data_IF_369905995008
#
_entry.id   IF_369905995008
#
_cell.length_a   1.000
_cell.length_b   1.000
_cell.length_c   1.000
_cell.angle_alpha   90.00
_cell.angle_beta   90.00
_cell.angle_gamma   90.00
#
_symmetry.space_group_name_H-M   'P 1'
#
loop_
_entity.id
_entity.type
_entity.pdbx_description
1 polymer ?
#
# COMPACT_ATOMS: atom_id res chain seq x y z
N UNK A 1 -41.35 -53.52 15.85
CA UNK A 1 -40.55 -52.51 16.02
C UNK A 1 -40.18 -52.35 14.48
N UNK A 2 -40.34 -53.15 13.86
CA UNK A 2 -39.65 -52.29 12.24
C UNK A 2 -41.07 -51.39 11.52
N UNK A 3 -41.83 -51.19 11.70
CA UNK A 3 -42.80 -50.12 11.38
C UNK A 3 -42.42 -49.15 12.11
N UNK A 4 -41.97 -49.05 13.85
CA UNK A 4 -41.65 -47.81 14.22
C UNK A 4 -39.88 -47.23 13.40
N UNK A 5 -39.30 -48.17 13.06
CA UNK A 5 -38.11 -47.67 11.96
C UNK A 5 -38.54 -46.86 11.45
N UNK A 6 -39.05 -47.27 10.43
CA UNK A 6 -39.84 -47.37 9.04
C UNK A 6 -40.24 -45.82 8.88
N UNK A 7 -41.04 -45.15 9.86
CA UNK A 7 -41.59 -43.54 10.04
C UNK A 7 -40.27 -43.10 10.17
N UNK A 8 -39.26 -42.99 11.72
CA UNK A 8 -37.82 -42.75 11.93
C UNK A 8 -37.57 -42.20 10.41
N UNK A 9 -37.23 -43.55 9.85
CA UNK A 9 -36.37 -43.10 8.16
C UNK A 9 -37.13 -42.08 7.38
N UNK A 10 -38.62 -42.12 7.27
CA UNK A 10 -39.23 -41.51 6.36
C UNK A 10 -39.15 -40.33 6.77
N UNK A 11 -39.43 -39.76 7.89
CA UNK A 11 -38.75 -38.58 8.77
C UNK A 11 -37.40 -38.06 8.44
N UNK A 12 -36.42 -38.69 8.81
CA UNK A 12 -35.25 -38.24 8.38
C UNK A 12 -34.94 -38.15 7.08
N UNK A 13 -35.59 -38.57 5.95
CA UNK A 13 -35.43 -38.57 4.96
C UNK A 13 -36.18 -37.66 4.31
N UNK A 14 -37.19 -36.57 4.53
CA UNK A 14 -37.81 -35.77 4.43
C UNK A 14 -37.45 -34.31 5.00
N UNK A 15 -36.64 -34.73 6.20
CA UNK A 15 -35.84 -33.79 7.07
C UNK A 15 -35.13 -33.14 5.67
N UNK A 16 -33.99 -34.60 5.45
CA UNK A 16 -32.98 -34.09 4.65
C UNK A 16 -33.44 -33.56 3.06
N UNK A 17 -34.83 -33.94 2.72
CA UNK A 17 -35.00 -33.55 1.62
C UNK A 17 -35.42 -32.09 1.56
N UNK A 18 -35.77 -31.40 2.85
CA UNK A 18 -35.85 -30.09 3.06
C UNK A 18 -34.99 -29.27 3.26
N UNK A 19 -34.10 -29.95 3.77
CA UNK A 19 -33.03 -29.11 4.21
C UNK A 19 -31.88 -28.90 3.01
N UNK A 20 -31.48 -30.11 2.25
CA UNK A 20 -31.27 -29.86 0.38
C UNK A 20 -31.95 -28.86 -0.57
N UNK A 21 -32.88 -28.91 -0.17
CA UNK A 21 -33.86 -27.76 -1.19
C UNK A 21 -33.46 -26.56 -0.51
N UNK A 22 -33.70 -26.15 0.41
CA UNK A 22 -33.49 -25.01 1.14
C UNK A 22 -31.86 -24.61 1.05
N UNK A 23 -30.78 -25.60 1.07
CA UNK A 23 -29.44 -25.37 0.40
C UNK A 23 -29.50 -24.81 -0.99
N UNK A 24 -30.10 -25.87 -1.75
CA UNK A 24 -30.06 -25.58 -2.88
C UNK A 24 -30.54 -24.01 -3.61
N UNK A 25 -31.57 -23.70 -2.97
CA UNK A 25 -32.30 -22.08 -2.71
C UNK A 25 -31.34 -21.04 -2.47
N UNK A 26 -30.64 -21.23 -1.59
CA UNK A 26 -29.66 -20.67 -0.48
C UNK A 26 -29.03 -20.42 -2.04
N UNK A 27 -28.25 -21.37 -2.54
CA UNK A 27 -26.80 -21.66 -3.39
C UNK A 27 -27.49 -20.97 -4.44
N UNK A 28 -28.46 -21.10 -5.24
CA UNK A 28 -28.80 -20.16 -5.77
C UNK A 28 -29.17 -18.77 -5.92
N UNK A 29 -29.56 -18.06 -5.18
CA UNK A 29 -29.62 -16.83 -4.67
C UNK A 29 -28.23 -16.41 -4.81
N UNK A 30 -27.50 -16.70 -4.23
CA UNK A 30 -26.39 -16.52 -3.75
C UNK A 30 -25.33 -16.62 -4.85
N UNK A 31 -25.28 -17.66 -5.80
CA UNK A 31 -25.19 -17.25 -7.43
C UNK A 31 -25.46 -16.33 -8.49
N UNK A 32 -27.02 -16.09 -8.04
CA UNK A 32 -27.31 -15.12 -8.73
C UNK A 32 -27.00 -13.65 -8.33
N UNK A 33 -26.70 -13.88 -6.88
CA UNK A 33 -26.12 -12.41 -6.39
C UNK A 33 -24.53 -11.75 -7.23
N UNK A 34 -24.15 -12.97 -7.43
CA UNK A 34 -23.26 -13.29 -7.45
C UNK A 34 -22.55 -12.94 -9.30
N UNK A 35 -23.09 -13.58 -9.81
CA UNK A 35 -23.34 -12.91 -11.39
C UNK A 35 -23.95 -11.23 -11.81
N UNK A 36 -24.95 -11.39 -11.01
CA UNK A 36 -25.30 -9.76 -10.36
C UNK A 36 -24.12 -8.53 -10.12
N UNK A 37 -23.70 -9.13 -9.40
CA UNK A 37 -22.37 -8.69 -8.98
C UNK A 37 -21.29 -8.50 -10.31
N UNK A 38 -20.87 -9.55 -10.69
CA UNK A 38 -19.76 -9.48 -11.53
C UNK A 38 -20.21 -8.28 -13.05
N UNK A 39 -21.97 -8.86 -13.22
CA UNK A 39 -22.13 -8.04 -14.73
C UNK A 39 -22.05 -6.65 -14.19
N UNK A 40 -22.09 -6.07 -13.34
CA UNK A 40 -22.17 -4.42 -12.93
C UNK A 40 -20.35 -4.28 -13.11
N UNK A 41 -19.56 -5.15 -12.36
CA UNK A 41 -18.48 -4.77 -12.46
C UNK A 41 -17.75 -4.75 -13.66
N UNK A 42 -18.23 -6.24 -14.46
CA UNK A 42 -17.80 -6.43 -15.66
C UNK A 42 -18.21 -4.57 -16.60
N UNK A 43 -19.43 -3.91 -16.75
CA UNK A 43 -20.37 -3.04 -17.26
C UNK A 43 -19.45 -2.02 -16.95
N UNK A 44 -19.15 -1.81 -15.40
CA UNK A 44 -18.41 -0.06 -15.21
C UNK A 44 -17.32 -0.35 -15.53
N UNK A 45 -16.13 -1.68 -15.48
CA UNK A 45 -14.66 -1.68 -16.10
C UNK A 45 -14.88 -1.11 -18.01
N UNK A 46 -15.93 -1.75 -18.55
CA UNK A 46 -16.23 -1.08 -19.76
C UNK A 46 -16.58 0.35 -19.54
N UNK A 47 -16.97 0.86 -19.10
CA UNK A 47 -17.39 2.66 -18.97
C UNK A 47 -16.21 3.01 -18.62
N UNK A 48 -15.34 2.87 -17.57
CA UNK A 48 -14.14 3.16 -17.39
C UNK A 48 -13.00 3.01 -18.58
N UNK A 49 -13.34 1.77 -19.26
CA UNK A 49 -12.08 1.75 -20.35
C UNK A 49 -12.56 2.71 -21.59
N UNK A 50 -13.86 2.51 -21.80
CA UNK A 50 -14.48 3.80 -22.94
C UNK A 50 -13.93 5.25 -22.46
N UNK A 51 -14.28 6.30 -21.07
CA UNK A 51 -13.80 7.07 -20.90
C UNK A 51 -12.40 7.54 -20.26
N UNK A 52 -11.83 6.61 -20.34
CA UNK A 52 -9.82 6.30 -20.00
C UNK A 52 -9.48 6.62 -22.15
N UNK A 53 -10.13 6.30 -22.82
CA UNK A 53 -10.07 6.07 -24.07
C UNK A 53 -10.34 7.21 -25.02
N UNK A 54 -11.34 7.92 -24.51
CA UNK A 54 -12.23 9.18 -24.66
C UNK A 54 -10.91 10.43 -24.10
N UNK A 55 -10.85 10.38 -23.08
CA UNK A 55 -9.78 11.54 -22.68
C UNK A 55 -8.33 11.40 -22.80
N UNK A 56 -8.37 10.03 -23.51
CA UNK A 56 -6.77 10.01 -23.96
C UNK A 56 -6.83 10.79 -25.80
N UNK A 57 -7.76 10.10 -26.19
CA UNK A 57 -7.94 10.98 -27.61
C UNK A 57 -7.92 12.07 -27.56
N UNK A 58 -8.84 13.00 -26.55
CA UNK A 58 -9.03 14.03 -26.38
C UNK A 58 -7.99 14.83 -25.85
N UNK A 59 -7.04 14.27 -25.40
CA UNK A 59 -5.83 14.80 -24.48
C UNK A 59 -4.99 14.88 -25.65
N UNK A 60 -4.74 14.09 -26.79
CA UNK A 60 -3.86 13.63 -27.40
C UNK A 60 -4.29 14.63 -29.16
N UNK A 61 -5.30 15.04 -28.67
CA UNK A 61 -5.69 16.26 -30.25
C UNK A 61 -5.63 17.43 -29.97
N UNK A 62 -5.51 17.45 -27.93
CA UNK A 62 -5.10 18.50 -27.66
C UNK A 62 -3.71 19.15 -27.92
N UNK A 63 -3.22 18.24 -27.02
CA UNK A 63 -1.95 18.21 -27.63
C UNK A 63 -1.18 18.50 -29.40
N UNK A 64 -1.38 17.65 -30.20
CA UNK A 64 -1.48 18.61 -31.27
C UNK A 64 -2.20 19.75 -31.95
N UNK A 65 -3.07 20.00 -31.17
CA UNK A 65 -3.48 21.22 -31.70
C UNK A 65 -2.39 22.85 -30.55
N UNK A 66 -2.19 22.18 -29.47
CA UNK A 66 -1.55 23.11 -29.28
C UNK A 66 0.20 23.34 -29.67
N UNK A 67 0.76 22.01 -30.33
CA UNK A 67 2.03 21.85 -30.94
C UNK A 67 2.42 22.74 -32.06
N UNK A 68 0.87 22.64 -32.94
CA UNK A 68 0.35 23.36 -34.68
C UNK A 68 0.44 24.81 -34.02
N UNK A 69 -0.36 25.07 -33.15
CA UNK A 69 -0.08 26.73 -32.71
C UNK A 69 0.99 27.03 -32.73
N UNK A 70 1.80 26.34 -31.66
CA UNK A 70 3.31 26.72 -31.03
C UNK A 70 3.87 27.20 -32.82
N UNK A 71 4.02 25.76 -33.39
CA UNK A 71 5.11 25.63 -34.33
C UNK A 71 4.40 27.16 -35.63
N UNK A 72 3.14 27.43 -35.75
CA UNK A 72 2.57 28.35 -36.37
C UNK A 72 3.21 29.91 -35.92
N UNK A 73 3.26 30.00 -34.68
CA UNK A 73 3.94 31.16 -33.77
C UNK A 73 5.02 31.16 -34.01
N UNK A 74 5.86 30.51 -33.97
CA UNK A 74 7.27 30.18 -34.09
C UNK A 74 7.52 30.39 -35.57
N UNK A 75 7.13 30.21 -36.69
CA UNK A 75 7.38 30.13 -38.03
C UNK A 75 7.04 31.83 -38.79
N UNK A 76 6.09 31.84 -37.94
CA UNK A 76 5.64 33.52 -37.79
C UNK A 76 6.81 34.50 -37.18
N UNK A 77 7.31 33.78 -36.17
CA UNK A 77 8.44 34.54 -35.46
C UNK A 77 9.67 34.50 -36.28
N UNK A 78 10.01 33.79 -36.81
CA UNK A 78 10.80 33.38 -37.84
C UNK A 78 11.21 34.63 -39.13
N UNK A 79 9.73 34.41 -39.65
CA UNK A 79 9.80 35.29 -40.63
C UNK A 79 10.08 36.98 -40.19
N UNK A 80 8.56 37.37 -39.20
CA UNK A 80 9.38 38.73 -38.49
C UNK A 80 10.89 39.25 -38.43
N UNK A 81 11.56 38.05 -37.46
CA UNK A 81 13.07 38.26 -37.33
C UNK A 81 13.62 38.63 -39.06
N UNK A 82 13.44 37.68 -39.48
CA UNK A 82 14.21 37.65 -41.09
C UNK A 82 13.83 39.07 -41.97
N UNK A 83 12.14 39.39 -42.12
CA UNK A 83 11.85 40.99 -41.97
C UNK A 83 12.86 42.08 -41.36
N UNK A 84 13.05 42.03 -40.15
CA UNK A 84 13.74 42.98 -39.17
C UNK A 84 14.79 43.01 -38.90
N UNK A 85 15.66 41.81 -39.19
CA UNK A 85 17.59 42.28 -39.30
C UNK A 85 18.15 43.18 -39.24
N UNK A 86 17.27 44.33 -39.37
CA UNK A 86 18.24 45.37 -40.16
C UNK A 86 18.21 46.05 -38.84
N UNK A 87 17.27 46.13 -37.62
CA UNK A 87 16.69 46.88 -36.51
C UNK A 87 17.06 45.69 -34.89
N UNK A 88 18.18 46.07 -34.42
CA UNK A 88 18.82 45.34 -33.29
C UNK A 88 17.46 45.19 -32.20
N UNK A 89 17.14 46.63 -31.52
CA UNK A 89 15.91 46.48 -30.88
C UNK A 89 14.89 45.53 -31.09
N UNK A 90 14.36 45.85 -32.07
CA UNK A 90 13.06 44.57 -32.81
C UNK A 90 13.20 43.13 -32.24
N UNK A 91 14.62 42.81 -32.61
CA UNK A 91 14.67 41.83 -33.10
C UNK A 91 15.09 40.90 -31.64
N UNK A 92 15.32 41.87 -30.24
CA UNK A 92 15.51 41.83 -29.01
C UNK A 92 13.91 41.79 -28.49
N UNK A 93 12.56 42.25 -29.07
CA UNK A 93 11.36 42.51 -28.38
C UNK A 93 11.45 40.67 -28.68
N UNK A 94 11.40 40.70 -30.09
CA UNK A 94 10.82 39.11 -30.58
C UNK A 94 11.05 37.70 -29.98
N UNK A 95 12.54 37.85 -29.44
CA UNK A 95 13.08 37.20 -28.73
C UNK A 95 12.32 37.26 -27.15
N UNK A 96 12.09 38.47 -26.77
CA UNK A 96 11.72 38.08 -24.98
C UNK A 96 10.47 37.55 -25.39
N UNK A 97 9.24 37.71 -26.88
CA UNK A 97 8.11 37.42 -26.53
C UNK A 97 8.26 36.11 -26.99
N UNK A 98 9.00 35.35 -28.10
CA UNK A 98 9.38 33.75 -27.97
C UNK A 98 9.79 33.21 -26.38
N UNK A 99 10.56 33.75 -25.79
CA UNK A 99 10.86 33.36 -24.30
C UNK A 99 9.51 33.43 -23.36
N UNK A 100 8.87 34.21 -23.37
CA UNK A 100 7.89 34.08 -22.67
C UNK A 100 6.55 33.46 -23.40
N UNK A 101 6.39 33.06 -24.51
CA UNK A 101 5.44 32.27 -25.12
C UNK A 101 6.05 30.53 -24.28
N UNK A 102 7.30 30.66 -24.38
CA UNK A 102 8.20 29.37 -24.10
C UNK A 102 7.64 29.03 -22.56
N UNK A 103 7.66 29.96 -21.87
CA UNK A 103 7.19 29.94 -20.55
C UNK A 103 5.78 29.73 -19.96
N UNK A 104 5.20 30.15 -21.11
CA UNK A 104 3.98 30.22 -20.42
C UNK A 104 3.46 28.76 -21.60
N UNK A 105 3.73 28.26 -21.88
CA UNK A 105 3.39 26.82 -22.13
C UNK A 105 4.13 25.95 -20.85
N UNK A 106 5.06 25.98 -20.64
CA UNK A 106 6.39 24.93 -19.49
C UNK A 106 5.51 25.50 -18.63
N UNK A 107 5.14 26.21 -17.90
CA UNK A 107 4.53 26.74 -16.96
C UNK A 107 3.21 26.20 -16.64
N UNK A 108 2.45 26.28 -17.93
CA UNK A 108 0.63 25.49 -18.13
C UNK A 108 0.37 24.09 -17.56
N UNK A 109 1.72 23.51 -18.84
CA UNK A 109 1.57 21.99 -18.37
C UNK A 109 2.21 21.36 -17.61
N UNK A 110 3.37 22.01 -16.58
CA UNK A 110 4.45 21.76 -15.48
C UNK A 110 3.12 21.74 -13.96
N UNK A 111 2.82 23.30 -14.39
CA UNK A 111 1.74 23.75 -13.34
C UNK A 111 0.50 22.67 -13.17
N UNK A 112 -0.14 21.94 -13.68
CA UNK A 112 -1.64 20.95 -13.87
C UNK A 112 -0.84 19.80 -13.34
N UNK A 113 0.28 18.94 -14.03
CA UNK A 113 0.94 18.14 -13.66
C UNK A 113 1.34 17.68 -12.14
N UNK A 114 1.87 18.91 -11.64
CA UNK A 114 2.47 19.15 -10.49
C UNK A 114 1.25 19.75 -9.44
N UNK A 115 -0.02 20.06 -9.94
CA UNK A 115 -1.40 19.98 -9.10
C UNK A 115 -1.83 19.00 -8.80
N UNK A 116 -1.91 17.90 -10.27
CA UNK A 116 -2.68 16.72 -9.72
C UNK A 116 -1.90 15.61 -9.23
N UNK A 117 -0.24 15.90 -9.43
CA UNK A 117 0.68 15.23 -8.22
C UNK A 117 1.03 16.04 -6.93
N UNK A 118 0.15 16.47 -6.44
CA UNK A 118 0.15 16.87 -5.52
C UNK A 118 -1.04 16.03 -4.42
N UNK A 119 -0.46 15.29 -3.63
CA UNK A 119 -1.99 14.62 -2.23
C UNK A 119 -2.45 16.06 -2.03
N UNK A 120 -3.56 16.03 -1.59
CA UNK A 120 -4.52 16.93 -1.57
C UNK A 120 -3.71 17.15 -0.41
N UNK A 121 -3.09 18.69 -0.22
CA UNK A 121 -2.58 19.91 0.81
C UNK A 121 -3.17 21.03 0.02
N UNK A 122 -4.29 21.19 0.80
CA UNK A 122 -5.15 22.41 0.98
C UNK A 122 -4.68 22.78 2.54
N UNK A 123 -3.72 23.34 2.90
CA UNK A 123 -3.48 24.61 2.07
C UNK A 123 -2.24 25.25 2.51
N UNK A 124 -1.05 25.45 2.07
CA UNK A 124 -0.26 26.68 2.79
C UNK A 124 -0.22 27.32 0.85
N UNK A 125 -0.13 28.36 0.98
CA UNK A 125 0.49 29.73 0.15
C UNK A 125 0.40 30.58 1.19
N UNK A 126 2.52 30.88 1.08
CA UNK A 126 2.90 31.55 1.43
C UNK A 126 2.23 33.09 1.65
N UNK A 127 2.82 33.86 3.19
CA UNK A 127 2.90 35.06 3.13
C UNK A 127 4.30 35.08 3.77
N UNK A 128 5.09 35.19 2.87
CA UNK A 128 6.56 35.85 3.78
C UNK A 128 5.98 37.37 3.89
N UNK A 129 5.66 37.63 4.96
CA UNK A 129 5.91 39.09 5.29
C UNK A 129 5.77 39.12 7.08
N UNK A 130 6.75 39.49 7.45
CA UNK A 130 7.48 39.14 9.08
C UNK A 130 6.01 39.94 10.33
N UNK A 131 6.09 38.75 10.36
CA UNK A 131 5.52 38.73 12.05
C UNK A 131 6.49 37.78 12.94
N UNK A 132 7.65 38.36 13.54
CA UNK A 132 8.24 37.88 14.85
C UNK A 132 7.01 37.72 15.79
N UNK A 133 6.67 36.03 15.68
CA UNK A 133 5.90 35.83 17.20
C UNK A 133 6.89 34.82 17.62
N UNK A 134 7.39 35.50 18.85
CA UNK A 134 7.46 35.85 19.75
C UNK A 134 6.39 35.20 20.53
N UNK A 135 6.12 33.73 20.07
CA UNK A 135 5.00 32.67 21.27
C UNK A 135 6.24 32.12 22.22
N UNK A 136 6.50 32.65 23.22
CA UNK A 136 6.58 31.46 24.29
C UNK A 136 5.84 30.27 24.03
N UNK A 137 6.97 29.53 24.15
CA UNK A 137 5.97 27.80 24.36
C UNK A 137 5.65 27.68 25.63
N UNK A 138 4.71 27.17 25.76
CA UNK A 138 4.18 27.02 27.41
C UNK A 138 4.22 25.67 28.08
N UNK A 139 4.66 25.11 28.86
CA UNK A 139 4.50 24.09 29.95
C UNK A 139 3.46 23.47 29.74
N UNK A 140 3.15 22.03 29.16
CA UNK A 140 2.32 21.23 28.92
C UNK A 140 2.05 21.05 26.90
N UNK A 141 2.54 22.01 26.65
CA UNK A 141 2.70 21.56 25.14
C UNK A 141 3.18 20.57 24.62
N UNK A 142 2.29 19.90 23.71
CA UNK A 142 2.88 19.15 22.26
C UNK A 142 4.12 19.89 21.53
N UNK A 143 5.20 19.16 21.81
CA UNK A 143 6.36 19.86 20.59
C UNK A 143 6.98 18.44 20.04
N UNK A 144 7.36 18.92 18.85
CA UNK A 144 8.20 17.62 18.23
C UNK A 144 9.51 18.51 17.75
N UNK A 145 10.50 17.39 17.62
CA UNK A 145 12.19 17.81 16.96
C UNK A 145 11.91 17.85 15.47
N UNK A 146 12.87 19.11 14.76
CA UNK A 146 12.11 19.57 13.65
C UNK A 146 13.34 18.01 13.24
N UNK A 147 12.65 17.42 11.87
CA UNK A 147 13.66 16.07 11.60
C UNK A 147 13.11 15.11 11.98
N UNK A 148 12.82 15.24 13.31
CA UNK A 148 11.73 13.70 13.98
C UNK A 148 10.75 13.48 13.84
N UNK A 149 9.79 12.31 14.19
CA UNK A 149 8.56 11.96 13.94
C UNK A 149 7.84 12.21 15.46
N UNK A 150 8.82 12.21 16.71
CA UNK A 150 8.34 11.81 17.90
C UNK A 150 7.80 12.86 18.40
N UNK A 151 6.59 12.77 19.13
CA UNK A 151 5.86 14.16 19.51
C UNK A 151 5.87 13.68 21.26
N UNK A 152 6.87 14.73 21.60
CA UNK A 152 7.28 14.90 22.71
C UNK A 152 6.05 16.15 23.88
N UNK A 153 6.31 16.47 24.85
CA UNK A 153 5.65 17.15 26.05
C UNK A 153 6.75 18.13 26.95
N UNK A 154 6.30 19.45 26.50
CA UNK A 154 7.13 20.49 26.93
C UNK A 154 7.43 20.59 28.86
N UNK A 155 7.47 19.63 29.60
CA UNK A 155 7.60 19.75 30.94
C UNK A 155 8.70 20.72 31.64
N UNK A 156 9.64 21.64 30.92
CA UNK A 156 10.07 22.85 31.45
C UNK A 156 10.53 23.55 30.20
N UNK A 157 10.85 25.02 30.77
CA UNK A 157 11.49 26.32 29.35
C UNK A 157 12.02 26.67 30.41
N UNK A 158 13.55 26.72 29.65
CA UNK A 158 14.70 27.44 30.22
C UNK A 158 15.01 28.65 28.88
N UNK A 159 15.34 29.72 29.00
CA UNK A 159 15.33 30.84 28.30
C UNK A 159 15.89 30.61 26.94
N UNK A 160 16.78 29.51 26.58
CA UNK A 160 17.11 29.11 25.05
C UNK A 160 16.90 27.48 25.09
N UNK A 161 16.45 26.71 26.30
CA UNK A 161 16.31 25.20 26.22
C UNK A 161 15.03 25.07 26.77
N UNK A 162 14.18 23.82 26.01
CA UNK A 162 13.00 23.25 26.95
C UNK A 162 13.48 21.57 26.99
N UNK A 163 13.18 21.51 28.31
CA UNK A 163 13.52 19.86 28.27
C UNK A 163 11.46 19.03 27.91
N UNK A 164 12.24 18.13 27.16
CA UNK A 164 10.91 17.69 27.00
C UNK A 164 10.62 16.22 27.02
N UNK A 165 9.44 15.48 27.09
CA UNK A 165 9.46 14.35 27.83
C UNK A 165 8.81 13.58 26.11
N UNK A 166 9.80 12.91 25.84
CA UNK A 166 9.38 11.95 25.01
C UNK A 166 9.08 10.35 25.11
N UNK A 167 7.38 10.07 25.18
CA UNK A 167 7.47 8.77 26.18
C UNK A 167 8.18 9.21 27.33
N UNK A 168 8.68 7.67 27.81
CA UNK A 168 9.75 7.55 28.73
C UNK A 168 10.94 8.33 28.90
N UNK A 169 11.63 9.31 27.67
CA UNK A 169 12.78 9.55 27.79
C UNK A 169 12.85 11.15 27.77
N UNK A 170 13.33 11.60 28.45
CA UNK A 170 13.70 13.27 28.86
C UNK A 170 14.79 13.75 28.09
N UNK A 171 14.52 14.51 27.35
CA UNK A 171 15.32 15.20 26.58
C UNK A 171 15.86 17.07 26.81
N UNK A 172 17.01 17.51 26.64
CA UNK A 172 17.10 19.24 26.54
C UNK A 172 17.36 19.74 24.89
N UNK A 173 16.59 19.77 24.53
CA UNK A 173 16.26 20.50 23.30
C UNK A 173 16.35 21.91 23.10
N UNK A 174 17.03 22.41 21.78
CA UNK A 174 16.85 23.89 21.65
C UNK A 174 15.69 24.68 21.19
N UNK A 175 14.95 25.72 21.36
CA UNK A 175 13.68 25.85 21.18
C UNK A 175 13.90 26.36 19.91
N UNK A 176 14.68 26.49 19.19
CA UNK A 176 14.87 26.65 17.38
C UNK A 176 14.46 25.17 16.79
N UNK A 177 14.97 24.15 17.55
CA UNK A 177 14.93 22.88 16.81
C UNK A 177 13.37 22.36 16.88
N UNK A 178 12.28 23.14 17.89
CA UNK A 178 10.83 22.28 18.07
C UNK A 178 10.00 22.96 17.17
N UNK A 179 8.99 22.02 16.72
CA UNK A 179 7.93 22.50 16.17
C UNK A 179 6.50 22.34 17.63
N UNK A 180 5.57 23.24 17.25
CA UNK A 180 4.56 22.92 18.01
C UNK A 180 3.72 21.18 17.30
N UNK A 181 3.23 20.86 17.87
CA UNK A 181 2.40 19.66 16.88
C UNK A 181 0.72 19.87 17.69
N UNK A 182 -0.49 19.94 16.82
CA UNK A 182 -1.86 19.55 17.24
C UNK A 182 -1.90 18.33 17.97
N UNK A 183 -2.50 18.23 18.75
CA UNK A 183 -3.24 17.06 19.73
C UNK A 183 -3.88 15.88 18.46
N UNK A 184 -4.59 16.45 17.10
CA UNK A 184 -5.35 15.56 15.96
C UNK A 184 -4.13 15.33 15.33
N UNK A 185 -2.80 15.84 15.04
CA UNK A 185 -1.92 15.24 14.47
C UNK A 185 -1.15 14.14 14.97
N UNK A 186 -1.11 14.18 16.06
CA UNK A 186 -0.22 12.56 17.13
C UNK A 186 -1.66 11.89 17.23
N UNK A 187 -2.85 11.92 17.04
CA UNK A 187 -3.97 10.65 16.96
C UNK A 187 -3.48 10.43 15.66
N UNK A 188 -3.65 11.11 14.41
CA UNK A 188 -3.59 10.29 13.34
C UNK A 188 -1.98 9.87 12.51
N UNK A 189 -0.98 10.10 13.38
CA UNK A 189 0.24 9.21 12.94
C UNK A 189 0.29 8.40 13.81
N UNK A 190 -0.29 8.17 15.32
CA UNK A 190 -0.27 7.02 16.18
C UNK A 190 -0.85 5.97 15.28
N UNK A 191 -2.28 6.30 14.62
CA UNK A 191 -2.76 5.15 14.06
C UNK A 191 -2.22 4.85 12.59
N UNK A 192 -1.04 5.51 12.13
CA UNK A 192 -0.33 5.32 10.88
C UNK A 192 1.07 5.07 11.00
N UNK A 193 1.31 4.54 12.32
CA UNK A 193 2.45 3.83 13.21
C UNK A 193 2.70 3.00 13.70
N UNK A 194 1.39 2.27 13.68
CA UNK A 194 1.08 0.85 14.25
C UNK A 194 1.82 -0.32 13.52
N UNK A 195 3.05 -0.75 13.63
CA UNK A 195 3.49 -1.34 13.53
C UNK A 195 2.85 -2.87 13.58
N UNK A 196 2.80 -2.71 15.10
CA UNK A 196 1.50 -3.37 15.68
C UNK A 196 0.34 -3.79 14.87
N UNK A 197 -0.49 -2.97 13.98
CA UNK A 197 -1.78 -3.60 13.73
C UNK A 197 -1.48 -4.21 12.35
N UNK A 198 -0.33 -3.81 11.65
CA UNK A 198 0.39 -4.82 10.16
C UNK A 198 0.75 -6.26 11.09
N UNK A 199 1.25 -6.20 11.97
CA UNK A 199 2.13 -7.21 12.64
C UNK A 199 0.34 -8.17 12.75
N UNK A 200 -0.62 -7.38 13.71
CA UNK A 200 -1.82 -8.11 13.82
C UNK A 200 -2.30 -8.59 12.44
N UNK A 201 -2.40 -8.14 11.87
CA UNK A 201 -3.05 -8.85 10.16
C UNK A 201 -2.41 -9.16 9.66
N UNK A 202 -1.35 -9.44 9.93
CA UNK A 202 -0.15 -10.39 9.31
C UNK A 202 -0.53 -11.67 10.28
N UNK A 203 -0.64 -12.12 11.55
CA UNK A 203 -0.86 -13.05 12.59
C UNK A 203 -2.68 -13.58 12.18
N UNK A 204 -3.16 -12.36 11.50
CA UNK A 204 -4.34 -13.42 11.57
C UNK A 204 -4.48 -13.75 9.98
N UNK A 205 -3.85 -13.31 9.12
CA UNK A 205 -4.06 -14.25 7.63
C UNK A 205 -2.83 -15.11 7.28
N UNK A 206 -2.09 -15.27 8.59
CA UNK A 206 -1.04 -16.75 8.62
C UNK A 206 -1.16 -17.72 8.69
N UNK A 207 -1.42 -18.79 7.19
CA UNK A 207 -1.19 -20.08 7.68
C UNK A 207 -0.42 -20.59 8.21
N UNK A 208 -0.65 -21.95 9.14
CA UNK A 208 0.34 -22.93 9.97
C UNK A 208 1.17 -23.75 8.63
N UNK A 209 0.30 -23.71 7.16
CA UNK A 209 0.39 -24.78 6.40
C UNK A 209 1.33 -24.08 5.26
N UNK A 210 1.99 -24.69 4.55
CA UNK A 210 2.54 -24.27 3.09
C UNK A 210 2.66 -25.44 2.03
N UNK A 211 1.96 -25.35 1.34
CA UNK A 211 1.95 -26.29 -0.34
C UNK A 211 3.12 -25.75 -0.89
N UNK A 212 4.28 -26.93 -0.84
CA UNK A 212 5.60 -26.80 -2.30
C UNK A 212 4.95 -27.94 -3.26
N UNK A 213 4.57 -29.06 -3.18
CA UNK A 213 4.08 -29.79 -4.31
C UNK A 213 4.10 -29.35 -5.95
N UNK A 214 5.24 -29.76 -6.63
CA UNK A 214 4.90 -29.76 -7.99
C UNK A 214 6.14 -28.84 -8.38
N UNK A 215 6.91 -27.86 -6.86
CA UNK A 215 7.69 -26.65 -7.52
C UNK A 215 9.09 -27.59 -7.34
N UNK A 216 9.91 -27.24 -8.50
CA UNK A 216 11.40 -27.09 -8.29
C UNK A 216 12.43 -27.23 -7.11
N UNK A 217 13.08 -27.70 -6.91
CA UNK A 217 14.29 -27.61 -5.50
C UNK A 217 14.05 -26.62 -5.02
N UNK A 218 14.84 -25.64 -6.08
CA UNK A 218 15.26 -24.10 -5.20
C UNK A 218 13.81 -23.64 -5.28
N UNK A 219 13.06 -23.21 -5.87
CA UNK A 219 11.84 -22.80 -5.55
C UNK A 219 11.12 -23.12 -4.46
N UNK A 220 10.86 -24.57 -3.74
CA UNK A 220 10.48 -24.89 -2.84
C UNK A 220 11.35 -24.49 -1.47
N UNK A 221 12.66 -24.55 -1.86
CA UNK A 221 13.60 -23.82 -0.56
C UNK A 221 13.63 -22.83 -0.16
N UNK A 222 12.90 -21.85 -1.51
CA UNK A 222 13.02 -20.15 -1.52
C UNK A 222 11.96 -19.87 -0.21
N UNK A 223 10.91 -20.74 -0.73
CA UNK A 223 9.54 -20.06 -0.76
C UNK A 223 9.46 -20.52 1.32
N UNK A 224 9.75 -22.51 1.44
CA UNK A 224 10.42 -22.75 2.61
C UNK A 224 10.65 -21.57 3.49
N UNK A 225 12.05 -20.45 3.27
CA UNK A 225 12.56 -19.83 3.63
C UNK A 225 12.02 -18.84 3.94
N UNK A 226 10.93 -17.99 3.33
CA UNK A 226 10.48 -16.72 3.81
C UNK A 226 9.45 -17.33 4.19
N UNK A 227 8.57 -18.53 4.45
CA UNK A 227 7.87 -19.23 5.55
C UNK A 227 7.94 -19.09 6.54
N UNK A 228 9.53 -19.73 7.18
CA UNK A 228 9.49 -19.48 8.12
C UNK A 228 10.24 -18.34 8.81
N UNK A 229 10.58 -17.31 8.04
CA UNK A 229 10.89 -16.28 8.56
C UNK A 229 9.60 -15.69 9.10
N UNK A 230 8.58 -15.29 8.28
CA UNK A 230 6.77 -14.95 8.32
C UNK A 230 6.74 -15.77 9.94
N UNK A 231 7.09 -17.16 9.72
CA UNK A 231 6.62 -18.09 11.07
C UNK A 231 7.34 -17.74 12.34
N UNK A 232 8.24 -17.36 12.27
CA UNK A 232 9.28 -16.93 13.48
C UNK A 232 8.96 -15.25 13.98
N UNK A 233 8.79 -13.88 12.89
CA UNK A 233 8.53 -13.14 12.94
C UNK A 233 7.07 -12.77 13.68
N UNK A 234 6.33 -14.11 13.64
CA UNK A 234 4.64 -14.15 14.17
C UNK A 234 4.74 -14.75 15.42
N UNK A 235 5.97 -15.22 15.56
CA UNK A 235 6.04 -16.08 17.26
C UNK A 235 5.15 -17.34 16.66
N UNK A 236 4.75 -18.02 15.67
CA UNK A 236 3.85 -19.14 15.69
C UNK A 236 4.93 -20.44 15.96
N UNK A 237 4.18 -20.96 17.22
CA UNK A 237 5.34 -22.11 17.75
C UNK A 237 5.25 -23.60 16.86
N UNK A 238 4.67 -23.78 16.01
CA UNK A 238 4.36 -24.77 15.02
C UNK A 238 4.23 -24.60 13.71
N UNK A 239 4.84 -25.20 12.67
CA UNK A 239 4.49 -24.86 11.07
C UNK A 239 4.75 -26.18 10.66
N UNK A 240 3.80 -26.83 9.62
CA UNK A 240 3.70 -27.61 8.45
C UNK A 240 4.17 -27.34 6.90
N UNK A 241 5.09 -28.08 6.49
CA UNK A 241 5.26 -28.28 5.27
C UNK A 241 5.33 -29.24 4.18
N UNK A 242 4.14 -29.43 3.16
CA UNK A 242 3.53 -30.20 2.25
C UNK A 242 4.47 -30.47 1.59
N UNK A 243 5.26 -30.94 1.02
CA UNK A 243 5.98 -31.47 0.38
C UNK A 243 6.01 -32.65 -0.60
N UNK A 244 5.10 -33.42 -0.51
CA UNK A 244 5.12 -34.70 -0.95
C UNK A 244 5.38 -35.38 -0.68
N UNK A 245 5.04 -37.09 -1.06
CA UNK A 245 5.87 -38.11 -0.62
C UNK A 245 6.83 -38.49 -1.88
N UNK A 246 6.78 -38.51 -3.52
CA UNK A 246 7.34 -38.15 -4.28
C UNK A 246 8.62 -39.29 -4.63
N UNK A 247 9.16 -38.70 -5.23
CA UNK A 247 11.05 -39.21 -5.23
C UNK A 247 11.69 -39.10 -3.30
N UNK A 248 11.14 -38.32 -3.00
CA UNK A 248 11.66 -37.52 -1.72
C UNK A 248 12.71 -36.46 -1.70
N UNK A 249 12.61 -36.14 -2.63
CA UNK A 249 13.89 -35.13 -3.18
C UNK A 249 13.63 -33.91 -2.56
N UNK A 250 12.59 -33.28 -2.20
CA UNK A 250 11.81 -32.01 -1.57
C UNK A 250 12.04 -32.24 -0.08
N UNK A 251 11.92 -33.32 0.05
CA UNK A 251 11.71 -33.81 1.69
C UNK A 251 13.32 -33.55 2.33
N UNK A 252 14.46 -34.35 1.70
CA UNK A 252 15.49 -34.35 2.05
C UNK A 252 16.17 -32.89 1.90
N UNK A 253 15.97 -31.96 0.59
CA UNK A 253 16.73 -30.69 0.72
C UNK A 253 16.15 -29.83 1.87
N UNK A 254 14.15 -29.98 1.89
CA UNK A 254 14.28 -29.16 2.95
C UNK A 254 14.64 -29.70 4.50
N UNK A 255 14.31 -30.57 4.50
CA UNK A 255 15.07 -31.25 6.18
C UNK A 255 16.70 -31.10 6.23
N UNK A 256 17.66 -30.45 5.00
CA UNK A 256 19.12 -30.46 5.02
C UNK A 256 19.06 -29.14 5.61
N UNK A 257 17.84 -28.25 4.88
CA UNK A 257 17.87 -26.70 4.96
C UNK A 257 17.44 -26.41 6.69
N UNK A 258 16.80 -26.80 6.98
CA UNK A 258 16.10 -26.95 8.26
C UNK A 258 17.44 -27.10 9.72
N UNK A 259 18.24 -28.63 9.06
CA UNK A 259 19.28 -28.84 9.88
C UNK A 259 20.46 -27.41 10.03
N UNK A 260 20.14 -26.38 9.40
CA UNK A 260 21.46 -25.88 9.41
C UNK A 260 21.05 -24.46 9.37
N UNK A 261 19.50 -24.55 10.57
CA UNK A 261 18.82 -23.01 10.76
C UNK A 261 18.99 -22.51 12.15
N UNK A 262 19.23 -21.51 12.78
CA UNK A 262 19.27 -21.68 14.32
C UNK A 262 17.88 -21.35 15.40
N UNK A 263 17.01 -21.37 14.27
CA UNK A 263 15.88 -21.12 14.65
C UNK A 263 14.71 -22.41 14.89
N UNK A 264 15.12 -23.53 14.72
CA UNK A 264 14.47 -24.50 14.63
C UNK A 264 14.68 -25.82 15.76
N UNK A 265 13.67 -25.61 16.96
CA UNK A 265 13.82 -26.74 17.81
C UNK A 265 13.74 -28.14 17.80
N UNK A 266 12.91 -28.51 16.32
CA UNK A 266 12.95 -29.85 15.94
C UNK A 266 12.00 -30.22 14.92
N UNK A 267 12.24 -31.15 13.96
CA UNK A 267 11.49 -31.05 12.81
C UNK A 267 11.61 -32.77 12.83
N UNK A 268 10.07 -33.21 12.10
CA UNK A 268 9.87 -34.91 12.12
C UNK A 268 8.92 -34.96 11.32
N UNK A 269 8.64 -36.44 10.36
CA UNK A 269 7.79 -35.88 9.69
C UNK A 269 6.33 -36.37 10.35
N UNK A 270 5.32 -36.18 9.94
CA UNK A 270 3.64 -35.98 10.21
C UNK A 270 3.37 -37.71 10.85
N UNK A 271 2.48 -37.84 11.68
CA UNK A 271 1.64 -38.93 11.84
C UNK A 271 1.20 -39.65 10.63
N UNK A 272 1.25 -41.17 10.64
CA UNK A 272 0.69 -41.42 8.83
C UNK A 272 -0.88 -40.82 9.07
N UNK A 273 -1.36 -41.14 9.52
CA UNK A 273 -3.37 -40.67 9.21
C UNK A 273 -3.23 -38.62 8.52
N UNK A 274 -2.28 -38.32 8.91
CA UNK A 274 -2.33 -36.82 8.70
C UNK A 274 -1.66 -36.54 7.23
N UNK A 275 -0.91 -37.34 6.58
CA UNK A 275 0.15 -37.11 5.56
C UNK A 275 1.45 -38.14 5.62
N UNK A 276 1.89 -38.16 6.48
CA UNK A 276 2.78 -39.38 7.16
C UNK A 276 4.10 -38.30 6.47
N UNK A 277 5.14 -39.32 5.61
CA UNK A 277 6.61 -38.98 5.65
C UNK A 277 6.51 -38.00 4.41
N UNK A 278 5.20 -37.17 3.61
CA UNK A 278 4.83 -36.42 2.92
C UNK A 278 4.71 -35.28 3.44
N UNK A 279 4.38 -34.95 4.16
CA UNK A 279 4.53 -33.69 5.24
C UNK A 279 5.78 -33.51 6.94
N UNK A 280 6.48 -32.65 6.57
CA UNK A 280 7.39 -32.11 7.51
C UNK A 280 6.84 -30.82 8.58
N UNK A 281 6.77 -31.89 9.65
CA UNK A 281 6.08 -31.00 10.77
C UNK A 281 7.28 -30.37 11.67
N UNK A 282 7.35 -28.58 12.02
CA UNK A 282 8.44 -27.46 12.47
C UNK A 282 7.74 -27.19 13.67
N UNK A 283 8.54 -27.67 15.09
CA UNK A 283 8.74 -26.79 16.46
C UNK A 283 9.33 -25.43 16.05
N UNK A 284 9.34 -24.70 16.41
CA UNK A 284 9.99 -22.92 16.30
C UNK A 284 10.15 -22.77 17.67
N UNK A 285 11.00 -22.08 17.95
CA UNK A 285 12.13 -21.90 19.33
C UNK A 285 11.18 -20.11 19.63
#
# INVERSE_FOLDING_TARGET
KDYIDMDKYLQDISRDKRYWERKRDEIRRERKRLEEITSKYEADLEKINKEKKEILTQAREQAVRLLAESNARIENTIREIRETEAHKEKTKQIRQSLQEFKEKIGSKEIGEIKKRKKPRQTGKKNSDTGIKQNHSFEVGDSVRLIGQNSAGEVLEIMEKKAVIAFGMIKSTVELTKLERVSANQIKKEKKASNAGDLLHERRLNFKQDIDVRGMRAEEALQAVIYFLDDAIQLGVPRVRILHGTGTGALRQIIREYLGSMDGVARFHDEHVQFGGAGITVIDLE
#
